data_IF_039927950849
#
_entry.id   IF_039927950849
#
_cell.length_a   1.000
_cell.length_b   1.000
_cell.length_c   1.000
_cell.angle_alpha   90.00
_cell.angle_beta   90.00
_cell.angle_gamma   90.00
#
_symmetry.space_group_name_H-M   'P 1'
#
loop_
_entity.id
_entity.type
_entity.pdbx_description
1 polymer ?
#
# COMPACT_ATOMS: atom_id res chain seq x y z
N UNK A 1 -42.68 10.09 -23.13
CA UNK A 1 -41.92 10.04 -22.07
C UNK A 1 -40.75 9.72 -21.85
N UNK A 2 -39.51 10.81 -21.55
CA UNK A 2 -38.27 10.00 -21.24
C UNK A 2 -37.51 9.36 -20.93
N UNK A 3 -37.16 8.68 -21.70
CA UNK A 3 -36.12 7.50 -20.78
C UNK A 3 -34.57 8.20 -21.71
N UNK A 4 -33.94 9.15 -21.24
CA UNK A 4 -32.65 10.05 -21.37
C UNK A 4 -31.62 9.07 -20.23
N UNK A 5 -31.18 8.36 -20.75
CA UNK A 5 -29.58 7.96 -20.17
C UNK A 5 -29.19 9.07 -19.14
N UNK A 6 -29.39 8.40 -18.20
CA UNK A 6 -28.77 8.01 -16.94
C UNK A 6 -26.92 7.87 -17.11
N UNK A 7 -26.31 8.73 -18.03
CA UNK A 7 -25.02 8.92 -17.86
C UNK A 7 -24.17 9.07 -16.62
N UNK A 8 -23.88 8.29 -15.95
CA UNK A 8 -22.96 7.96 -14.83
C UNK A 8 -22.01 9.27 -14.81
N UNK A 9 -22.70 10.58 -14.48
CA UNK A 9 -21.75 11.58 -14.84
C UNK A 9 -20.30 11.13 -13.64
N UNK A 10 -18.85 11.57 -14.70
CA UNK A 10 -17.85 11.06 -14.18
C UNK A 10 -17.21 11.72 -13.03
N UNK A 11 -16.74 10.48 -11.62
CA UNK A 11 -16.65 10.89 -10.59
C UNK A 11 -16.10 12.90 -10.68
N UNK A 12 -16.07 13.56 -9.77
CA UNK A 12 -15.44 14.87 -9.80
C UNK A 12 -13.84 14.44 -9.36
N UNK A 13 -12.84 15.17 -9.45
CA UNK A 13 -11.43 15.12 -9.12
C UNK A 13 -11.56 14.62 -7.75
N UNK A 14 -12.52 15.28 -6.88
CA UNK A 14 -12.28 15.51 -5.27
C UNK A 14 -12.77 13.85 -4.92
N UNK A 15 -13.70 13.17 -5.45
CA UNK A 15 -14.35 12.19 -5.18
C UNK A 15 -13.51 10.62 -5.40
N UNK A 16 -12.33 11.61 -6.88
CA UNK A 16 -11.04 10.19 -7.37
C UNK A 16 -10.16 10.40 -5.87
N UNK A 17 -9.64 11.16 -5.70
CA UNK A 17 -8.63 12.07 -4.29
C UNK A 17 -8.82 11.28 -3.21
N UNK A 18 -10.56 11.04 -2.98
CA UNK A 18 -10.48 10.94 -1.99
C UNK A 18 -10.54 9.08 -1.75
N UNK A 19 -11.14 8.58 -3.25
CA UNK A 19 -10.93 6.71 -3.24
C UNK A 19 -9.07 6.21 -3.42
N UNK A 20 -8.62 7.49 -3.97
CA UNK A 20 -6.82 7.06 -4.15
C UNK A 20 -6.27 7.17 -2.80
N UNK A 21 -6.86 8.42 -2.09
CA UNK A 21 -6.00 8.74 -0.51
C UNK A 21 -6.60 6.99 0.41
N UNK A 22 -7.59 6.70 0.52
CA UNK A 22 -8.22 5.81 0.77
C UNK A 22 -7.41 4.34 0.63
N UNK A 23 -7.30 4.15 -0.36
CA UNK A 23 -6.47 3.45 -1.44
C UNK A 23 -5.24 3.01 -0.52
N UNK A 24 -4.05 4.45 -0.82
CA UNK A 24 -3.45 4.61 -0.44
C UNK A 24 -2.88 4.30 1.21
N UNK A 25 -3.15 4.72 2.24
CA UNK A 25 -3.89 4.90 3.63
C UNK A 25 -3.72 3.50 3.49
N UNK A 26 -4.89 2.74 3.22
CA UNK A 26 -4.81 1.03 3.30
C UNK A 26 -3.86 0.60 3.21
N UNK A 27 -2.87 0.77 1.88
CA UNK A 27 -1.82 0.00 1.95
C UNK A 27 -0.36 0.89 2.56
N UNK A 28 -0.10 1.81 2.94
CA UNK A 28 0.76 2.14 4.12
C UNK A 28 0.50 1.74 5.24
N UNK A 29 -1.04 2.17 6.08
CA UNK A 29 -1.32 1.11 6.43
C UNK A 29 -1.05 -0.86 7.23
N UNK A 30 -0.99 -1.24 6.12
CA UNK A 30 -0.72 -2.87 5.99
C UNK A 30 0.77 -3.17 6.17
N UNK A 31 1.25 -1.80 5.02
CA UNK A 31 2.93 -1.99 5.10
C UNK A 31 3.30 -1.63 6.54
N UNK A 32 2.94 -0.80 7.34
CA UNK A 32 3.72 -0.28 8.69
C UNK A 32 3.46 -1.59 9.80
N UNK A 33 2.11 -2.16 9.48
CA UNK A 33 1.68 -3.42 10.41
C UNK A 33 2.64 -4.36 9.94
N UNK A 34 2.86 -5.07 8.74
CA UNK A 34 3.78 -6.20 8.25
C UNK A 34 4.79 -5.83 9.08
N UNK A 35 5.64 -4.57 8.61
CA UNK A 35 7.06 -4.27 9.08
C UNK A 35 7.14 -4.35 10.60
N UNK A 36 5.94 -4.17 11.65
CA UNK A 36 6.09 -4.23 12.96
C UNK A 36 6.31 -5.92 13.14
N UNK A 37 5.05 -5.96 12.55
CA UNK A 37 5.15 -8.05 11.99
C UNK A 37 6.32 -8.64 12.20
N UNK A 38 7.14 -8.49 10.96
CA UNK A 38 8.33 -8.85 10.35
C UNK A 38 9.29 -8.54 11.63
N UNK A 39 9.23 -7.84 12.28
CA UNK A 39 10.00 -7.02 13.28
C UNK A 39 10.66 -8.05 14.63
N UNK A 40 8.86 -8.23 14.72
CA UNK A 40 8.46 -8.99 16.10
C UNK A 40 8.27 -10.32 15.98
N UNK A 41 8.16 -11.13 14.84
CA UNK A 41 8.09 -12.16 15.02
C UNK A 41 8.99 -13.11 15.73
N UNK A 42 8.59 -14.16 16.51
CA UNK A 42 9.40 -14.98 17.26
C UNK A 42 8.98 -16.40 17.20
N UNK A 43 9.57 -17.36 16.96
CA UNK A 43 9.44 -18.73 17.17
C UNK A 43 9.95 -19.48 15.80
N UNK A 44 9.89 -20.98 16.24
CA UNK A 44 10.94 -22.09 15.26
C UNK A 44 11.23 -21.57 13.54
N UNK A 45 10.37 -21.33 13.24
CA UNK A 45 10.07 -20.76 11.35
C UNK A 45 11.15 -19.54 11.66
N UNK A 46 11.70 -18.08 12.88
CA UNK A 46 12.35 -17.33 12.83
C UNK A 46 13.72 -17.57 13.00
N UNK A 47 13.92 -19.03 13.63
CA UNK A 47 14.83 -19.33 13.60
C UNK A 47 15.68 -20.18 12.49
N UNK A 48 15.34 -20.82 12.11
CA UNK A 48 15.79 -21.49 10.27
C UNK A 48 16.03 -20.51 10.15
N UNK A 49 14.92 -18.99 9.75
CA UNK A 49 15.14 -18.07 8.75
C UNK A 49 17.23 -17.57 9.41
N UNK A 50 17.99 -17.81 8.63
CA UNK A 50 19.53 -17.43 8.67
C UNK A 50 19.43 -15.85 9.45
N UNK A 51 20.62 -15.65 10.42
CA UNK A 51 20.29 -14.62 11.43
C UNK A 51 20.76 -13.26 10.09
N UNK A 52 21.53 -13.43 8.94
CA UNK A 52 21.57 -12.82 7.54
C UNK A 52 19.98 -12.30 7.27
N UNK A 53 19.32 -13.54 6.97
CA UNK A 53 17.68 -13.13 6.03
C UNK A 53 16.70 -12.52 6.57
N UNK A 54 16.88 -12.89 7.84
CA UNK A 54 16.28 -12.14 8.67
C UNK A 54 16.60 -10.78 9.38
N UNK A 55 17.68 -10.28 9.18
CA UNK A 55 17.88 -8.89 9.00
C UNK A 55 17.61 -7.77 7.70
N UNK A 56 18.00 -8.61 7.02
CA UNK A 56 17.21 -8.48 5.42
C UNK A 56 15.80 -7.88 5.42
N UNK A 57 15.04 -9.16 5.55
CA UNK A 57 13.61 -8.71 5.76
C UNK A 57 13.32 -8.17 6.49
N UNK A 58 13.73 -7.77 8.04
CA UNK A 58 13.17 -6.43 8.64
C UNK A 58 13.91 -5.28 8.11
N UNK A 59 15.04 -5.13 7.68
CA UNK A 59 15.64 -3.42 6.56
C UNK A 59 14.20 -3.55 5.31
N UNK A 60 14.36 -4.38 4.67
CA UNK A 60 13.27 -4.43 3.42
C UNK A 60 11.96 -3.93 3.55
N UNK A 61 11.57 -4.47 4.62
CA UNK A 61 10.10 -4.24 5.13
C UNK A 61 9.85 -2.80 5.99
N UNK A 62 10.74 -2.55 6.58
CA UNK A 62 10.41 -1.11 6.73
C UNK A 62 10.83 -0.12 6.13
N UNK A 63 12.35 -0.19 4.93
CA UNK A 63 11.91 0.44 3.53
C UNK A 63 10.71 0.72 3.08
N UNK A 64 10.00 -0.31 2.56
CA UNK A 64 8.94 -0.60 2.30
C UNK A 64 7.82 0.40 2.65
N UNK A 65 7.38 0.35 3.95
CA UNK A 65 6.52 0.80 4.94
C UNK A 65 6.78 2.28 4.96
N UNK A 66 8.39 2.94 4.34
CA UNK A 66 8.47 4.13 4.54
C UNK A 66 8.11 4.92 3.09
N UNK A 67 8.36 3.96 2.40
CA UNK A 67 8.40 4.13 0.50
C UNK A 67 6.71 4.54 0.54
N UNK A 68 5.76 3.51 1.20
CA UNK A 68 4.15 3.88 1.01
C UNK A 68 3.61 5.21 1.84
N UNK A 69 4.03 5.37 3.05
CA UNK A 69 3.94 6.27 4.26
C UNK A 69 4.16 8.05 3.07
N UNK A 70 5.63 7.95 2.41
CA UNK A 70 5.61 9.07 1.58
C UNK A 70 5.07 8.37 0.44
N UNK A 71 5.06 7.89 0.10
CA UNK A 71 3.11 7.93 -1.53
C UNK A 71 2.22 8.89 -0.96
N UNK A 72 1.80 8.33 0.15
CA UNK A 72 0.11 8.63 0.71
C UNK A 72 0.52 10.06 1.22
N UNK A 73 1.58 11.05 1.79
CA UNK A 73 2.02 11.84 2.44
C UNK A 73 2.36 13.32 1.45
N UNK A 74 2.53 12.95 -0.33
CA UNK A 74 2.26 13.15 -1.69
C UNK A 74 1.09 13.91 -1.65
N UNK A 75 0.01 12.50 -1.66
CA UNK A 75 -1.19 12.95 -2.04
C UNK A 75 -1.94 14.00 -1.07
N UNK A 76 -1.74 13.81 0.54
CA UNK A 76 -2.13 15.20 1.33
C UNK A 76 -1.62 16.38 1.19
N UNK A 77 -0.33 17.08 0.46
CA UNK A 77 -0.04 17.73 0.63
C UNK A 77 0.72 18.55 -1.16
N UNK A 78 -0.06 17.57 -2.17
CA UNK A 78 -0.01 18.07 -3.20
C UNK A 78 -1.70 18.76 -3.93
N UNK A 79 -1.84 19.37 -4.79
CA UNK A 79 -2.56 19.93 -5.58
C UNK A 79 -3.39 18.66 -6.09
N UNK A 80 -4.89 18.41 -6.36
CA UNK A 80 -6.20 17.17 -6.81
C UNK A 80 -5.50 16.81 -8.06
N UNK A 81 -4.78 15.88 -8.18
CA UNK A 81 -4.84 15.48 -9.50
C UNK A 81 -4.75 13.72 -9.86
N UNK A 82 -5.83 13.94 -10.08
CA UNK A 82 -6.94 12.01 -10.21
C UNK A 82 -5.42 11.02 -10.84
N UNK A 83 -4.84 11.99 -12.04
CA UNK A 83 -3.36 11.13 -12.44
C UNK A 83 -2.17 10.83 -11.39
N UNK A 84 -2.18 11.95 -11.00
CA UNK A 84 -0.61 11.77 -9.84
C UNK A 84 -1.00 11.49 -8.69
N UNK A 85 -2.43 10.85 -8.24
CA UNK A 85 -2.92 10.43 -6.83
C UNK A 85 -3.18 9.51 -7.37
N UNK A 86 -3.45 8.72 -8.21
CA UNK A 86 -3.24 7.13 -8.85
C UNK A 86 -2.26 6.55 -8.78
N UNK A 87 -0.86 7.46 -9.22
CA UNK A 87 0.27 6.83 -8.82
C UNK A 87 0.67 6.84 -8.02
N UNK A 88 0.58 7.82 -6.48
CA UNK A 88 0.87 7.42 -5.21
C UNK A 88 0.20 6.14 -4.68
N UNK A 89 -1.47 6.41 -5.03
CA UNK A 89 -1.33 5.06 -4.20
C UNK A 89 -1.32 3.52 -5.10
N UNK A 90 -0.80 3.22 -6.43
CA UNK A 90 -0.32 2.50 -6.96
C UNK A 90 1.16 2.30 -5.80
N UNK A 91 2.01 3.52 -6.01
CA UNK A 91 2.97 2.99 -5.40
C UNK A 91 3.50 2.91 -3.84
N UNK A 92 2.13 2.90 -3.36
CA UNK A 92 2.23 2.61 -1.73
C UNK A 92 1.52 1.13 -1.65
N UNK A 93 0.83 0.66 -2.80
CA UNK A 93 0.36 -0.69 -2.86
C UNK A 93 1.67 -1.82 -3.85
N UNK A 94 2.58 -1.35 -4.26
CA UNK A 94 3.82 -1.72 -4.71
C UNK A 94 4.57 -2.11 -3.41
N UNK A 95 4.44 -0.58 -2.95
CA UNK A 95 5.29 -1.08 -1.32
C UNK A 95 4.88 -1.87 -0.76
N UNK A 96 3.34 -1.91 0.16
CA UNK A 96 2.63 -3.07 0.60
C UNK A 96 2.82 -4.33 0.13
N UNK A 97 2.81 -4.34 -1.07
CA UNK A 97 3.51 -5.99 -1.77
C UNK A 97 5.08 -6.75 -1.74
N UNK A 98 5.76 -5.52 -1.48
CA UNK A 98 7.12 -5.76 -1.27
C UNK A 98 6.92 -6.12 0.34
N UNK A 99 6.90 -5.37 1.57
CA UNK A 99 6.72 -5.89 2.51
C UNK A 99 5.86 -7.17 2.72
N UNK A 100 4.56 -7.85 1.88
CA UNK A 100 4.19 -8.70 2.03
C UNK A 100 4.90 -9.84 1.53
N UNK A 101 6.05 -9.70 0.95
CA UNK A 101 7.05 -10.62 0.38
C UNK A 101 8.16 -11.00 1.67
N UNK A 102 8.17 -9.73 2.87
CA UNK A 102 9.15 -9.91 3.65
C UNK A 102 8.67 -11.16 4.77
N UNK A 103 7.26 -10.75 4.67
CA UNK A 103 6.21 -11.46 5.80
C UNK A 103 6.62 -12.64 5.48
N UNK A 104 5.78 -13.23 4.19
CA UNK A 104 6.22 -14.43 3.56
C UNK A 104 7.34 -15.47 3.94
N UNK A 105 8.23 -14.65 3.64
CA UNK A 105 9.49 -15.45 3.91
C UNK A 105 9.84 -15.27 5.31
N UNK A 106 9.94 -14.41 6.01
CA UNK A 106 9.56 -14.86 7.29
C UNK A 106 8.94 -16.37 7.99
N UNK A 107 7.68 -16.29 7.64
CA UNK A 107 6.90 -17.16 7.75
C UNK A 107 7.22 -18.91 7.14
N UNK A 108 8.18 -18.70 6.19
CA UNK A 108 8.82 -19.85 5.50
C UNK A 108 7.72 -20.42 4.61
N UNK A 109 6.83 -19.50 4.22
CA UNK A 109 6.09 -20.02 3.10
C UNK A 109 4.36 -20.70 3.60
N UNK A 110 4.56 -21.11 4.64
CA UNK A 110 3.39 -20.97 5.33
C UNK A 110 1.83 -20.64 4.71
N UNK A 111 0.69 -21.54 3.90
CA UNK A 111 -0.19 -21.40 3.26
C UNK A 111 -0.83 -19.59 3.65
N UNK A 112 -1.20 -19.50 4.75
CA UNK A 112 -1.71 -17.88 4.96
C UNK A 112 -0.92 -16.76 4.52
N UNK A 113 0.61 -17.15 4.12
CA UNK A 113 1.52 -15.94 4.00
C UNK A 113 1.39 -16.05 2.95
N UNK A 114 2.07 -16.94 1.96
CA UNK A 114 1.61 -17.38 0.29
C UNK A 114 0.37 -16.60 0.15
N UNK A 115 -0.59 -17.05 0.75
CA UNK A 115 -1.97 -16.18 0.21
C UNK A 115 -2.24 -14.53 0.36
N UNK A 116 -1.43 -14.67 1.80
CA UNK A 116 -1.59 -12.89 1.85
C UNK A 116 -0.98 -11.95 1.25
N UNK A 117 0.20 -12.68 0.58
CA UNK A 117 1.60 -12.46 -0.59
C UNK A 117 0.94 -11.78 -2.02
N UNK A 118 0.33 -13.09 -2.24
CA UNK A 118 -0.40 -13.26 -3.41
C UNK A 118 -1.20 -12.16 -3.23
N UNK A 119 -2.77 -11.96 -2.95
CA UNK A 119 -3.58 -10.60 -2.59
C UNK A 119 -2.71 -9.69 -2.86
N UNK A 120 -1.69 -9.31 -1.63
CA UNK A 120 -1.22 -7.87 -1.71
C UNK A 120 -0.68 -8.08 -3.38
N UNK A 121 -0.12 -8.53 -4.19
CA UNK A 121 0.14 -8.57 -5.67
C UNK A 121 -0.45 -8.13 -6.79
N UNK A 122 -2.02 -8.95 -6.16
CA UNK A 122 -2.96 -8.33 -7.10
C UNK A 122 -3.64 -6.89 -6.44
N UNK A 123 -3.72 -6.98 -5.15
CA UNK A 123 -3.90 -5.50 -5.08
C UNK A 123 -3.03 -4.31 -6.37
N UNK A 124 -1.88 -4.45 -6.03
CA UNK A 124 -0.84 -4.02 -6.75
C UNK A 124 -0.55 -3.65 -7.96
N UNK A 125 -1.28 -4.84 -8.88
CA UNK A 125 -1.00 -5.35 -10.22
C UNK A 125 -2.44 -4.15 -10.24
N UNK A 126 -3.72 -4.71 -9.99
CA UNK A 126 -5.31 -3.76 -10.06
C UNK A 126 -4.85 -1.78 -9.57
N UNK A 127 -4.00 -1.76 -8.83
CA UNK A 127 -4.08 0.00 -8.74
C UNK A 127 -2.71 0.50 -10.02
N UNK A 128 -2.21 -0.73 -10.35
CA UNK A 128 -1.07 -0.23 -11.75
C UNK A 128 -2.04 -0.01 -12.71
N UNK A 129 -2.95 -1.06 -12.87
CA UNK A 129 -3.93 -0.72 -14.24
C UNK A 129 -4.73 0.50 -13.81
N UNK A 130 -5.27 0.84 -12.72
CA UNK A 130 -6.05 1.95 -12.66
C UNK A 130 -5.11 3.29 -12.79
N UNK A 131 -4.11 2.93 -12.48
CA UNK A 131 -2.53 4.19 -12.95
C UNK A 131 -2.16 4.47 -13.60
N UNK A 132 -2.88 3.48 -15.04
CA UNK A 132 -2.44 3.38 -16.26
C UNK A 132 -2.88 4.66 -17.61
N UNK A 133 -1.52 4.80 -17.94
CA UNK A 133 -1.49 5.98 -19.27
C UNK A 133 -2.84 6.25 -19.84
N UNK A 134 -3.54 5.41 -20.60
CA UNK A 134 -5.06 5.65 -20.77
C UNK A 134 -6.19 6.10 -20.37
N UNK A 135 -6.32 5.87 -19.05
CA UNK A 135 -7.00 6.27 -18.02
C UNK A 135 -6.67 7.38 -17.15
N UNK A 136 -5.36 7.08 -16.77
CA UNK A 136 -5.41 8.40 -16.16
C UNK A 136 -5.58 8.68 -14.39
N UNK A 137 -5.85 7.58 -13.97
CA UNK A 137 -7.02 7.35 -12.69
C UNK A 137 -8.13 7.87 -12.72
N UNK A 138 -8.70 7.96 -13.95
CA UNK A 138 -10.19 8.56 -13.47
C UNK A 138 -11.00 7.42 -14.01
N UNK A 139 -10.86 6.10 -14.14
CA UNK A 139 -11.35 4.73 -14.78
C UNK A 139 -12.23 4.56 -13.79
N UNK A 140 -13.71 4.29 -13.55
CA UNK A 140 -14.26 4.03 -11.88
C UNK A 140 -14.58 2.48 -11.73
N UNK A 141 -14.01 1.47 -13.05
CA UNK A 141 -14.36 0.32 -12.99
C UNK A 141 -12.87 -0.18 -12.69
N UNK A 142 -12.19 -0.07 -12.58
CA UNK A 142 -10.40 -0.25 -12.69
C UNK A 142 -9.79 0.24 -11.47
N UNK A 143 -10.90 1.56 -10.88
CA UNK A 143 -10.95 2.04 -9.61
C UNK A 143 -11.51 0.89 -8.44
N UNK A 144 -12.84 0.73 -9.03
CA UNK A 144 -13.52 -0.24 -8.13
C UNK A 144 -12.34 -1.61 -7.93
N UNK A 145 -12.24 -2.02 -9.13
CA UNK A 145 -11.30 -3.30 -8.95
C UNK A 145 -9.78 -3.28 -8.21
N UNK A 146 -9.58 -1.99 -8.11
CA UNK A 146 -8.04 -2.16 -7.46
C UNK A 146 -8.60 -1.62 -5.67
N UNK A 147 -9.80 -0.66 -5.32
CA UNK A 147 -10.35 -1.03 -4.16
C UNK A 147 -10.38 -2.42 -3.41
N UNK A 148 -11.27 -3.31 -4.37
CA UNK A 148 -12.46 -4.54 -3.98
C UNK A 148 -10.72 -5.25 -3.79
N UNK A 149 -9.18 -5.12 -4.66
CA UNK A 149 -7.94 -5.99 -4.56
C UNK A 149 -7.69 -5.47 -3.31
N UNK A 150 -7.55 -4.08 -2.62
CA UNK A 150 -7.09 -3.54 -1.66
C UNK A 150 -7.59 -4.63 -0.63
N UNK A 151 -8.77 -4.11 -0.15
CA UNK A 151 -10.01 -4.98 0.99
C UNK A 151 -9.61 -7.09 0.54
N UNK A 152 -9.47 -7.53 -0.68
CA UNK A 152 -8.81 -8.90 -0.71
C UNK A 152 -7.07 -8.82 0.81
N UNK A 153 -6.69 -7.78 -0.10
CA UNK A 153 -5.40 -8.07 0.91
C UNK A 153 -5.46 -7.79 2.36
N UNK A 154 -5.93 -6.67 2.48
CA UNK A 154 -6.17 -6.55 4.08
C UNK A 154 -6.77 -7.89 5.05
N UNK A 155 -7.84 -8.32 4.30
CA UNK A 155 -8.69 -9.61 4.68
C UNK A 155 -7.37 -10.99 4.80
N UNK A 156 -6.72 -10.91 3.59
CA UNK A 156 -5.77 -12.17 3.89
C UNK A 156 -4.38 -11.63 4.39
N UNK A 157 -3.89 -10.69 4.71
CA UNK A 157 -2.95 -10.05 5.80
C UNK A 157 -3.73 -10.32 7.35
N UNK A 158 -4.60 -10.33 7.69
CA UNK A 158 -5.61 -10.41 9.17
C UNK A 158 -5.12 -11.87 9.26
N UNK A 159 -5.61 -12.54 8.13
CA UNK A 159 -5.99 -14.03 8.30
C UNK A 159 -4.33 -14.90 8.52
N UNK A 160 -3.40 -14.22 7.98
CA UNK A 160 -2.01 -14.79 7.97
C UNK A 160 -1.50 -13.79 9.26
N UNK A 161 -2.36 -13.08 10.27
CA UNK A 161 -1.44 -13.15 11.68
C UNK A 161 -0.91 -11.24 11.25
N UNK A 162 -0.72 -11.03 10.23
CA UNK A 162 0.45 -10.24 10.25
C UNK A 162 -0.28 -8.45 10.70
N UNK A 163 -1.54 -8.87 10.86
CA UNK A 163 -2.37 -7.53 10.97
C UNK A 163 -3.34 -8.18 11.44
N UNK A 164 -4.07 -7.06 12.80
CA UNK A 164 -5.55 -6.87 13.57
C UNK A 164 -6.22 -6.01 13.90
N UNK A 165 -7.34 -6.62 13.74
CA UNK A 165 -8.54 -5.80 13.26
C UNK A 165 -8.09 -4.47 15.01
N UNK A 166 -8.34 -3.00 14.24
CA UNK A 166 -7.81 -2.31 15.40
C UNK A 166 -7.20 -1.82 15.95
N UNK A 167 -6.02 -2.48 15.64
CA UNK A 167 -4.48 -2.57 16.35
C UNK A 167 -3.95 -0.87 15.56
N UNK A 168 -3.84 -0.20 16.94
CA UNK A 168 -3.22 0.97 16.47
C UNK A 168 -1.88 0.92 15.25
N UNK A 169 -1.83 1.26 14.12
CA UNK A 169 -1.00 1.50 13.28
C UNK A 169 0.84 2.20 13.60
N UNK A 170 1.27 1.47 13.37
CA UNK A 170 3.13 1.98 14.60
C UNK A 170 2.59 3.28 12.85
N UNK A 171 3.28 4.32 13.66
CA UNK A 171 3.96 5.36 12.95
C UNK A 171 5.01 5.47 12.20
N UNK A 172 5.25 5.57 11.05
CA UNK A 172 6.35 5.23 10.09
C UNK A 172 6.86 6.71 9.45
N UNK A 173 8.06 7.12 10.62
CA UNK A 173 8.74 8.22 9.89
C UNK A 173 8.88 8.61 8.26
N UNK A 174 8.21 9.09 7.03
CA UNK A 174 8.76 9.58 6.17
C UNK A 174 10.45 9.90 5.88
N UNK A 175 10.79 10.16 6.89
CA UNK A 175 12.17 11.17 7.15
C UNK A 175 11.89 12.42 6.20
N UNK A 176 13.30 13.48 5.89
CA UNK A 176 13.62 14.50 5.97
C UNK A 176 13.05 15.08 4.59
N UNK A 177 12.33 15.70 3.70
CA UNK A 177 12.55 15.38 2.38
C UNK A 177 12.95 16.49 1.65
N UNK A 178 13.32 15.94 0.52
CA UNK A 178 14.50 16.70 -0.33
C UNK A 178 14.34 17.95 -0.34
N UNK A 179 13.48 18.66 -0.61
CA UNK A 179 12.84 20.08 -0.63
C UNK A 179 13.10 20.78 0.64
N UNK A 180 12.57 20.02 2.03
CA UNK A 180 12.84 20.60 3.29
C UNK A 180 14.35 20.71 3.47
N UNK A 181 15.39 19.24 3.11
CA UNK A 181 16.46 19.96 2.62
C UNK A 181 17.27 20.93 2.44
N UNK A 182 16.50 21.21 1.18
CA UNK A 182 17.33 21.93 -0.10
C UNK A 182 16.64 23.62 1.16
N UNK A 183 15.43 23.73 1.66
CA UNK A 183 15.41 25.07 2.05
C UNK A 183 15.75 25.19 3.43
N UNK A 184 16.96 24.06 4.12
CA UNK A 184 16.99 23.90 5.29
C UNK A 184 19.10 24.39 4.88
N UNK A 185 19.04 23.88 3.63
CA UNK A 185 20.77 23.85 2.50
C UNK A 185 20.95 25.52 2.41
N UNK A 186 19.80 26.58 2.23
CA UNK A 186 19.48 27.93 2.16
C UNK A 186 19.06 28.49 2.84
N UNK A 187 19.15 28.36 3.91
CA UNK A 187 19.31 29.25 5.54
C UNK A 187 20.71 29.16 5.38
#
# INVERSE_FOLDING_TARGET
>A
MSERDQEEQPPGAAALRRSHAARAESAAARAAALSHYVEHRRGPAAETAGSADRAEAVWKSQHAARVAAQALAVISESAPDPAADSRCARNAAASAAQASRMGRLIDDDAEPSVAACEAALKASLAASAAAGAGRLGADGELNSEADEAEKAAVAAAERAGWIRPGQQIPSVSTGVRSGEVMSMMHL
#
